data_IF_917522929415
#
_entry.id   IF_917522929415
#
_cell.length_a   1.000
_cell.length_b   1.000
_cell.length_c   1.000
_cell.angle_alpha   90.00
_cell.angle_beta   90.00
_cell.angle_gamma   90.00
#
_symmetry.space_group_name_H-M   'P 1'
#
loop_
_entity.id
_entity.type
_entity.pdbx_description
1 polymer ?
#
# COMPACT_ATOMS: atom_id res chain seq x y z
N UNK A 1 24.64 6.33 6.09
CA UNK A 1 23.43 5.68 5.13
C UNK A 1 23.78 4.29 5.07
N UNK A 2 23.18 3.30 5.17
CA UNK A 2 23.71 1.81 3.94
C UNK A 2 23.25 1.72 3.26
N UNK A 3 24.19 1.15 2.04
CA UNK A 3 23.81 1.06 0.97
C UNK A 3 22.82 -0.38 0.57
N UNK A 4 21.94 -0.12 -0.48
CA UNK A 4 20.61 -1.15 -0.09
C UNK A 4 21.30 -2.12 -0.74
N UNK A 5 22.32 -1.86 -1.96
CA UNK A 5 23.37 -2.85 -2.67
C UNK A 5 23.80 -3.59 -1.37
N UNK A 6 24.82 -2.93 -0.95
CA UNK A 6 25.18 -3.83 0.42
C UNK A 6 24.62 -4.68 1.55
N UNK A 7 23.19 -3.91 2.10
CA UNK A 7 22.14 -4.63 2.57
C UNK A 7 22.41 -5.88 2.25
N UNK A 8 21.71 -6.02 0.81
CA UNK A 8 21.42 -7.21 -0.26
C UNK A 8 22.37 -7.75 0.47
N UNK A 9 23.80 -7.88 0.13
CA UNK A 9 25.15 -8.72 0.45
C UNK A 9 24.53 -9.71 1.96
N UNK A 10 24.74 -8.53 2.42
CA UNK A 10 24.65 -9.01 4.48
C UNK A 10 23.24 -10.05 4.18
N UNK A 11 22.38 -9.72 3.97
CA UNK A 11 21.38 -10.63 4.21
C UNK A 11 21.27 -11.89 3.90
N UNK A 12 21.59 -12.06 2.42
CA UNK A 12 21.96 -13.28 1.42
C UNK A 12 23.26 -14.05 1.94
N UNK A 13 24.40 -13.39 2.73
CA UNK A 13 24.94 -14.31 4.22
C UNK A 13 24.61 -14.62 5.09
N UNK A 14 23.39 -14.05 5.62
CA UNK A 14 22.96 -14.44 7.12
C UNK A 14 21.88 -15.65 6.56
N UNK A 15 21.30 -15.41 5.42
CA UNK A 15 20.28 -16.60 4.75
C UNK A 15 21.00 -18.16 4.46
N UNK A 16 22.13 -17.82 4.07
CA UNK A 16 22.79 -18.59 3.59
C UNK A 16 23.43 -19.72 4.94
N UNK A 17 23.90 -18.99 6.16
CA UNK A 17 24.74 -19.30 7.24
C UNK A 17 23.21 -19.63 8.65
N UNK A 18 22.39 -18.86 8.27
CA UNK A 18 21.12 -19.13 9.28
C UNK A 18 19.85 -18.96 9.13
N UNK A 19 19.99 -19.94 8.29
CA UNK A 19 18.71 -20.11 7.24
C UNK A 19 16.90 -20.17 8.40
N UNK A 20 16.96 -20.39 9.53
CA UNK A 20 15.85 -20.27 10.41
C UNK A 20 15.24 -18.79 11.31
N UNK A 21 16.83 -18.04 11.20
CA UNK A 21 16.32 -16.68 11.61
C UNK A 21 16.40 -15.99 10.12
N UNK A 22 16.30 -16.28 9.21
CA UNK A 22 16.61 -15.56 7.89
C UNK A 22 15.03 -14.87 7.71
N UNK A 23 14.24 -15.42 8.44
CA UNK A 23 12.47 -15.12 8.22
C UNK A 23 12.10 -13.60 8.72
N UNK A 24 12.88 -13.23 9.92
CA UNK A 24 12.36 -11.69 10.12
C UNK A 24 13.44 -10.58 9.18
N UNK A 25 14.13 -11.02 8.18
CA UNK A 25 14.47 -10.32 7.55
C UNK A 25 14.64 -10.14 6.41
N UNK A 26 13.18 -10.93 5.70
CA UNK A 26 12.49 -10.64 4.69
C UNK A 26 11.83 -8.83 4.40
N UNK A 27 11.35 -8.65 5.46
CA UNK A 27 10.56 -7.50 4.86
C UNK A 27 11.89 -6.37 4.60
N UNK A 28 12.79 -6.48 4.92
CA UNK A 28 14.07 -5.67 5.37
C UNK A 28 14.79 -5.69 3.88
N UNK A 29 14.85 -6.91 3.82
CA UNK A 29 15.53 -7.38 1.91
C UNK A 29 14.51 -6.59 0.99
N UNK A 30 13.47 -7.06 1.11
CA UNK A 30 11.96 -6.88 0.24
C UNK A 30 12.07 -5.06 -0.06
N UNK A 31 12.72 -4.71 1.33
CA UNK A 31 12.61 -3.01 0.74
C UNK A 31 13.60 -2.42 0.01
N UNK A 32 14.49 -3.01 0.50
CA UNK A 32 16.08 -3.01 -0.10
C UNK A 32 16.07 -3.10 -1.37
N UNK A 33 15.58 -4.74 -1.87
CA UNK A 33 15.20 -4.83 -3.22
C UNK A 33 14.04 -3.46 -3.88
N UNK A 34 13.26 -3.17 -3.35
CA UNK A 34 12.59 -1.97 -3.61
C UNK A 34 13.05 -0.99 -3.81
N UNK A 35 13.96 -0.61 -2.88
CA UNK A 35 15.21 0.77 -3.19
C UNK A 35 16.17 0.61 -4.28
N UNK A 36 16.83 -0.49 -4.99
CA UNK A 36 17.41 -1.16 -6.15
C UNK A 36 16.35 -0.56 -7.36
N UNK A 37 15.12 -0.64 -6.93
CA UNK A 37 14.56 -1.12 -8.40
C UNK A 37 14.17 -2.05 -8.98
N UNK A 38 14.29 -3.30 -8.14
CA UNK A 38 13.84 -4.65 -8.22
C UNK A 38 12.50 -5.10 -7.87
N UNK A 39 12.02 -4.89 -8.62
CA UNK A 39 10.23 -4.91 -8.01
C UNK A 39 10.20 -6.43 -7.73
N UNK A 40 10.25 -7.10 -8.84
CA UNK A 40 10.27 -9.10 -8.82
C UNK A 40 10.53 -9.51 -7.53
N UNK A 41 11.94 -9.37 -7.23
CA UNK A 41 12.61 -9.58 -5.76
C UNK A 41 11.63 -9.43 -4.51
N UNK A 42 12.07 -7.56 -4.54
CA UNK A 42 10.79 -6.88 -3.63
C UNK A 42 9.23 -7.54 -3.08
N UNK A 43 8.77 -8.27 -4.25
CA UNK A 43 7.90 -9.05 -4.22
C UNK A 43 7.66 -10.21 -3.60
N UNK A 44 8.73 -11.06 -4.20
CA UNK A 44 8.92 -11.99 -3.63
C UNK A 44 9.32 -12.46 -1.85
N UNK A 45 10.20 -11.58 -1.74
CA UNK A 45 10.27 -11.51 -0.24
C UNK A 45 9.54 -10.76 0.63
N UNK A 46 8.53 -9.92 0.04
CA UNK A 46 7.20 -9.71 1.04
C UNK A 46 6.11 -10.58 0.94
N UNK A 47 6.03 -11.40 -0.35
CA UNK A 47 4.96 -12.39 0.01
C UNK A 47 5.77 -13.52 1.17
N UNK A 48 6.88 -13.91 1.20
CA UNK A 48 7.63 -14.75 1.84
C UNK A 48 7.36 -14.62 3.56
N UNK A 49 7.58 -13.20 3.82
CA UNK A 49 7.29 -12.46 5.32
C UNK A 49 5.55 -12.82 5.48
N UNK A 50 4.25 -13.30 4.54
CA UNK A 50 3.20 -12.82 4.75
C UNK A 50 3.27 -14.61 5.26
N UNK A 51 3.67 -15.85 4.80
CA UNK A 51 3.95 -17.22 4.67
C UNK A 51 4.19 -17.77 6.46
N UNK A 52 4.24 -16.87 7.37
CA UNK A 52 4.34 -17.04 8.34
C UNK A 52 3.39 -16.50 9.66
N UNK A 53 3.19 -16.51 10.79
CA UNK A 53 2.34 -16.14 11.75
C UNK A 53 2.71 -14.69 12.28
N UNK A 54 2.48 -13.61 11.53
CA UNK A 54 3.02 -12.31 12.10
C UNK A 54 1.60 -11.42 12.96
N UNK A 55 1.58 -10.64 13.59
CA UNK A 55 0.88 -9.84 13.85
C UNK A 55 -0.48 -8.93 13.02
N UNK A 56 -1.61 -9.00 13.32
CA UNK A 56 -2.01 -7.60 12.06
C UNK A 56 -1.73 -7.02 11.77
N UNK A 57 -1.13 -6.10 12.54
CA UNK A 57 -0.30 -4.81 12.35
C UNK A 57 0.55 -4.79 11.39
N UNK A 58 1.40 -6.27 11.75
CA UNK A 58 2.76 -6.21 10.90
C UNK A 58 2.15 -6.85 9.64
N UNK A 59 1.13 -7.73 9.50
CA UNK A 59 0.72 -7.97 8.41
C UNK A 59 0.12 -6.94 7.59
N UNK A 60 -0.23 -5.86 7.83
CA UNK A 60 -1.20 -4.56 7.41
C UNK A 60 0.20 -3.57 6.65
N UNK A 61 1.21 -3.57 8.02
CA UNK A 61 2.53 -2.91 7.34
C UNK A 61 3.10 -3.61 5.98
N UNK A 62 3.09 -4.71 6.12
CA UNK A 62 3.54 -5.23 5.21
C UNK A 62 3.52 -5.50 3.68
N UNK A 63 1.53 -5.46 3.55
CA UNK A 63 0.60 -5.38 2.55
C UNK A 63 1.21 -3.90 2.10
N UNK A 64 1.21 -3.32 2.94
CA UNK A 64 1.17 -1.48 2.67
C UNK A 64 2.18 -1.74 1.62
N UNK A 65 3.33 -1.99 2.07
CA UNK A 65 4.71 -1.99 1.48
C UNK A 65 4.89 -2.71 0.08
N UNK A 66 4.13 -4.02 -0.16
CA UNK A 66 3.73 -4.74 -1.12
C UNK A 66 2.86 -3.89 -1.99
N UNK A 67 2.24 -2.78 -1.75
CA UNK A 67 1.34 -2.04 -2.77
C UNK A 67 2.21 -1.38 -3.06
N UNK A 68 2.73 -0.66 -2.29
CA UNK A 68 3.83 0.76 -2.76
C UNK A 68 4.72 -0.41 -4.10
N UNK A 69 5.53 -1.81 -3.76
CA UNK A 69 6.36 -2.07 -5.29
C UNK A 69 5.23 -2.67 -6.05
N UNK A 70 3.91 -2.96 -6.14
CA UNK A 70 3.16 -3.43 -7.02
C UNK A 70 2.91 -1.45 -8.09
N UNK A 71 2.33 -0.70 -7.05
CA UNK A 71 2.53 0.55 -7.73
C UNK A 71 3.44 1.05 -8.37
N UNK A 72 4.58 1.25 -8.00
CA UNK A 72 6.01 1.28 -8.69
C UNK A 72 6.49 0.61 -9.82
N UNK A 73 6.18 -1.00 -9.64
CA UNK A 73 5.82 -2.18 -11.18
C UNK A 73 4.93 -1.72 -12.13
N UNK A 74 3.60 -0.55 -11.89
CA UNK A 74 3.11 -0.51 -12.77
C UNK A 74 2.06 -1.50 -12.96
N UNK A 75 1.61 -1.82 -11.78
CA UNK A 75 0.44 -3.23 -11.38
C UNK A 75 -0.88 -2.49 -10.42
N UNK A 76 -0.97 -1.89 -11.22
CA UNK A 76 -2.20 -0.72 -10.21
C UNK A 76 -3.42 -1.75 -9.78
N UNK A 77 -3.73 -2.55 -10.50
CA UNK A 77 -4.73 -3.62 -9.87
C UNK A 77 -4.08 -4.11 -8.64
N UNK A 78 -3.40 -4.80 -9.03
CA UNK A 78 -2.26 -5.63 -7.34
C UNK A 78 -1.97 -4.73 -6.68
N UNK A 79 -1.31 -3.67 -6.71
CA UNK A 79 -1.02 -2.40 -5.64
C UNK A 79 -2.94 -2.25 -4.99
N UNK A 80 -3.92 -1.42 -5.77
CA UNK A 80 -5.14 -1.23 -5.21
C UNK A 80 -5.50 -2.41 -4.18
N UNK A 81 -5.31 -3.84 -4.58
CA UNK A 81 -6.06 -5.00 -3.82
C UNK A 81 -5.18 -4.79 -2.55
N UNK A 82 -3.48 -4.99 -2.22
CA UNK A 82 -2.65 -4.99 -1.06
C UNK A 82 -3.10 -3.49 -0.33
N UNK A 83 -3.21 -2.26 -0.81
CA UNK A 83 -3.70 -1.45 -0.17
C UNK A 83 -5.28 -1.86 0.66
N UNK A 84 -5.87 -2.26 -0.12
CA UNK A 84 -7.22 -2.37 0.48
C UNK A 84 -7.35 -3.72 1.90
N UNK A 85 -6.43 -4.60 1.94
CA UNK A 85 -5.84 -5.51 2.34
C UNK A 85 -5.21 -4.85 3.63
N UNK A 86 -4.82 -3.78 3.26
CA UNK A 86 -3.85 -3.59 4.55
C UNK A 86 -4.96 -2.44 5.06
N UNK A 87 -5.66 -1.79 4.97
CA UNK A 87 -6.81 -1.06 5.45
C UNK A 87 -7.53 -1.94 6.30
N UNK A 88 -8.14 -2.96 5.68
CA UNK A 88 -8.90 -4.10 6.48
C UNK A 88 -7.97 -4.60 8.05
N UNK A 89 -6.64 -5.12 7.43
CA UNK A 89 -6.14 -5.03 8.78
C UNK A 89 -5.96 -4.12 10.20
N UNK A 90 -6.63 -2.67 9.73
CA UNK A 90 -5.93 -1.77 10.54
C UNK A 90 -6.12 -2.03 11.99
N UNK A 91 -4.62 -2.09 12.94
CA UNK A 91 -5.14 -3.30 14.32
C UNK A 91 -5.43 -1.67 15.07
N UNK A 92 -5.84 -0.51 14.67
CA UNK A 92 -5.94 0.42 15.73
C UNK A 92 -4.92 1.91 15.37
N UNK A 93 -4.74 1.51 14.00
CA UNK A 93 -3.28 2.37 13.48
C UNK A 93 -4.72 3.10 11.94
N UNK A 94 -5.70 4.35 12.46
CA UNK A 94 -6.26 5.30 11.59
C UNK A 94 -5.37 5.46 10.77
N UNK A 95 -4.18 6.40 11.14
CA UNK A 95 -3.50 6.82 9.99
C UNK A 95 -2.77 6.00 9.15
N UNK A 96 -2.70 4.27 8.95
CA UNK A 96 -2.64 3.31 8.06
C UNK A 96 -3.54 3.85 7.32
N UNK A 97 -5.11 3.35 7.91
CA UNK A 97 -6.03 2.94 6.99
C UNK A 97 -6.17 4.29 6.26
N UNK A 98 -6.00 5.38 7.05
CA UNK A 98 -6.58 6.49 5.46
C UNK A 98 -5.27 6.39 4.48
N UNK A 99 -3.87 6.35 4.65
CA UNK A 99 -3.35 6.35 4.01
C UNK A 99 -3.41 5.41 3.10
N UNK A 100 -3.39 4.07 3.62
CA UNK A 100 -3.84 3.02 2.42
C UNK A 100 -5.26 3.42 1.52
N UNK A 101 -6.09 3.40 2.16
CA UNK A 101 -7.30 3.69 1.14
C UNK A 101 -7.27 5.08 0.23
N UNK A 102 -6.28 5.85 0.87
CA UNK A 102 -6.10 7.45 -0.14
C UNK A 102 -5.51 6.72 -1.53
N UNK A 103 -4.27 5.61 -1.00
CA UNK A 103 -3.82 5.90 -2.40
C UNK A 103 -4.33 4.62 -3.38
N UNK A 104 -5.22 3.88 -3.07
CA UNK A 104 -6.08 3.17 -3.47
C UNK A 104 -7.11 3.99 -4.40
N UNK A 105 -7.76 4.91 -3.87
CA UNK A 105 -8.87 5.70 -4.12
C UNK A 105 -8.08 6.31 -5.30
N UNK A 106 -6.32 7.01 -5.31
CA UNK A 106 -5.87 7.95 -6.25
C UNK A 106 -5.67 6.36 -7.38
N UNK A 107 -5.58 5.50 -7.31
CA UNK A 107 -5.32 4.19 -8.52
C UNK A 107 -6.54 4.39 -9.33
N UNK A 108 -7.96 4.14 -8.84
CA UNK A 108 -8.91 4.16 -9.49
C UNK A 108 -9.00 5.57 -10.46
N UNK A 109 -8.96 7.11 -9.29
CA UNK A 109 -9.29 7.68 -10.02
C UNK A 109 -8.08 8.09 -11.22
N UNK A 110 -7.09 7.60 -11.16
CA UNK A 110 -6.23 7.37 -12.12
C UNK A 110 -6.37 6.81 -13.28
N UNK A 111 -6.89 5.98 -12.96
CA UNK A 111 -8.00 4.79 -14.34
C UNK A 111 -9.02 5.13 -14.82
N UNK A 112 -9.41 6.43 -13.97
CA UNK A 112 -11.22 6.81 -14.75
C UNK A 112 -12.08 5.97 -13.74
N UNK A 113 -11.65 5.49 -13.16
CA UNK A 113 -12.60 4.17 -12.11
C UNK A 113 -13.48 5.35 -10.90
N UNK A 114 -13.94 6.38 -11.37
CA UNK A 114 -14.38 7.34 -10.57
C UNK A 114 -15.57 6.73 -9.63
N UNK A 115 -16.13 5.72 -9.68
CA UNK A 115 -17.26 5.05 -9.54
C UNK A 115 -16.70 4.23 -7.80
N UNK A 116 -15.75 3.58 -8.25
CA UNK A 116 -14.91 2.68 -6.80
C UNK A 116 -14.13 4.00 -6.29
N UNK A 117 -13.36 4.69 -7.04
CA UNK A 117 -12.69 6.10 -5.88
C UNK A 117 -13.71 6.62 -5.08
N UNK A 118 -15.03 6.72 -5.81
CA UNK A 118 -15.45 7.55 -4.88
C UNK A 118 -15.96 6.59 -3.34
N UNK A 119 -16.02 5.19 -3.67
CA UNK A 119 -16.69 4.58 -2.71
C UNK A 119 -15.38 4.45 -1.97
N UNK A 120 -14.56 4.15 -2.33
CA UNK A 120 -13.59 4.39 -1.59
C UNK A 120 -13.12 5.20 -0.86
N UNK A 121 -13.13 6.70 -1.36
CA UNK A 121 -13.23 7.61 -0.54
C UNK A 121 -14.23 7.95 1.24
N UNK A 122 -15.49 7.68 0.03
CA UNK A 122 -16.51 7.85 1.33
C UNK A 122 -16.41 6.45 2.38
N UNK A 123 -15.62 5.52 2.47
CA UNK A 123 -14.97 4.80 3.74
C UNK A 123 -14.06 5.46 4.34
N UNK A 124 -13.09 6.36 3.90
CA UNK A 124 -12.06 6.90 4.66
C UNK A 124 -12.93 7.95 5.75
N UNK A 125 -13.93 8.57 5.30
CA UNK A 125 -14.93 9.55 6.06
C UNK A 125 -15.43 8.45 7.05
N UNK A 126 -15.95 7.56 6.60
CA UNK A 126 -17.01 6.67 7.49
C UNK A 126 -16.02 6.32 8.76
N UNK A 127 -15.02 5.46 8.48
CA UNK A 127 -14.11 4.55 9.47
C UNK A 127 -12.91 5.31 10.33
N UNK A 128 -12.34 6.95 9.59
CA UNK A 128 -11.81 7.39 10.22
C UNK A 128 -11.74 8.98 10.04
N UNK A 129 -12.99 9.61 10.85
CA UNK A 129 -13.43 10.65 10.49
C UNK A 129 -12.74 12.00 11.50
N UNK A 130 -12.07 11.07 12.27
CA UNK A 130 -10.89 12.15 13.34
C UNK A 130 -9.56 12.27 12.90
N UNK A 131 -9.20 11.84 11.45
CA UNK A 131 -7.95 12.02 10.96
C UNK A 131 -7.99 13.15 9.84
N UNK A 132 -6.79 14.09 10.45
CA UNK A 132 -7.15 14.95 9.66
C UNK A 132 -6.87 14.86 8.42
N UNK A 133 -6.08 13.63 7.89
CA UNK A 133 -5.97 13.97 6.37
C UNK A 133 -7.17 13.02 6.03
N UNK A 134 -8.29 12.81 6.26
CA UNK A 134 -9.44 12.79 6.01
C UNK A 134 -10.46 13.42 5.37
N UNK A 135 -9.53 14.85 5.96
CA UNK A 135 -10.75 16.09 4.53
C UNK A 135 -10.09 16.05 3.08
N UNK A 136 -8.87 15.28 2.63
CA UNK A 136 -8.60 15.58 1.63
C UNK A 136 -9.59 14.27 1.02
N UNK A 137 -9.79 13.27 1.32
CA UNK A 137 -10.77 12.75 1.13
C UNK A 137 -12.77 13.16 0.97
N UNK A 138 -12.83 13.61 1.38
CA UNK A 138 -13.87 14.89 1.00
C UNK A 138 -13.52 15.51 -0.46
N UNK A 139 -12.67 16.52 -0.08
CA UNK A 139 -12.74 17.54 -1.27
C UNK A 139 -12.12 16.36 -2.58
N UNK A 140 -11.75 15.61 -2.91
CA UNK A 140 -11.51 14.41 -3.59
C UNK A 140 -12.96 14.16 -4.30
N UNK A 141 -14.17 13.56 -2.84
CA UNK A 141 -15.34 13.58 -3.74
C UNK A 141 -16.05 14.33 -4.39
N UNK A 142 -15.93 15.61 -3.44
CA UNK A 142 -16.53 16.97 -4.17
C UNK A 142 -16.25 17.03 -5.79
N UNK A 143 -15.10 17.02 -5.62
CA UNK A 143 -14.57 17.37 -7.26
C UNK A 143 -14.85 16.38 -8.03
N UNK A 144 -14.63 15.02 -8.03
CA UNK A 144 -15.17 14.06 -9.06
C UNK A 144 -16.59 14.39 -9.26
N UNK A 145 -17.56 14.69 -8.21
CA UNK A 145 -19.01 14.73 -8.06
C UNK A 145 -19.12 15.82 -8.86
N UNK A 146 -18.38 17.01 -9.03
CA UNK A 146 -18.36 18.40 -9.70
C UNK A 146 -18.04 18.35 -11.26
N UNK A 147 -17.42 17.17 -11.54
CA UNK A 147 -16.98 17.25 -12.62
C UNK A 147 -17.54 15.87 -13.50
N UNK A 148 -18.38 15.37 -12.51
CA UNK A 148 -19.08 13.91 -13.33
C UNK A 148 -19.75 14.68 -14.37
N UNK A 149 -20.38 13.47 -15.24
CA UNK A 149 -20.88 14.09 -16.95
C UNK A 149 -22.62 14.43 -16.76
N UNK A 150 -23.36 14.64 -15.50
CA UNK A 150 -24.44 15.01 -14.70
C UNK A 150 -24.24 17.20 -14.92
N UNK A 151 -23.05 17.26 -15.06
CA UNK A 151 -23.14 18.77 -14.96
C UNK A 151 -23.10 19.51 -16.39
N UNK A 152 -22.69 18.75 -17.64
CA UNK A 152 -22.42 19.20 -18.78
C UNK A 152 -24.12 19.36 -19.89
N UNK A 153 -25.33 19.86 -18.44
CA UNK A 153 -26.91 19.62 -19.40
C UNK A 153 -27.10 21.01 -18.69
N UNK A 154 -26.86 22.55 -18.07
CA UNK A 154 -27.37 23.37 -17.97
C UNK A 154 -25.88 24.86 -18.12
N UNK A 155 -26.25 25.34 -19.10
CA UNK A 155 -26.01 26.87 -19.10
C UNK A 155 -26.15 27.46 -20.63
#
# INVERSE_FOLDING_TARGET
QEKPQEALEQYNKIIKHAPGSGKSFFPRMAQAYYKVGNYEEAKKFYFKSLEGKAAPAEIADIRFSLAEVFEAGSEPEAAIKQYLLAADLYAGNPQLLVRSLLRAAKLYEDREDFKEALKVYSRIIQEAPAVPETVFAQERIDGISDNGPAKNTQK
#
